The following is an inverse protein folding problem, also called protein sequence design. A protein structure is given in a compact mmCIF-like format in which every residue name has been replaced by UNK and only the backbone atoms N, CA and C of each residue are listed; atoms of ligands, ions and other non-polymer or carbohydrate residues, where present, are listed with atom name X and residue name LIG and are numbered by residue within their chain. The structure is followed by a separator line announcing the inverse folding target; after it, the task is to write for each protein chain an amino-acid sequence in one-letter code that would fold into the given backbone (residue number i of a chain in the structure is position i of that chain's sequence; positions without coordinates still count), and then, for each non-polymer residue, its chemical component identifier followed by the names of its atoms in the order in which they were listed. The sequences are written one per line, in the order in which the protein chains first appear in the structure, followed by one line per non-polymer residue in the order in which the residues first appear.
data_IF_040399941183
#
_entry.id   IF_040399941183
#
_cell.length_a   1.000
_cell.length_b   1.000
_cell.length_c   1.000
_cell.angle_alpha   90.00
_cell.angle_beta   90.00
_cell.angle_gamma   90.00
#
_symmetry.space_group_name_H-M   'P 1'
#
loop_
_entity.id
_entity.type
_entity.pdbx_description
1 polymer ?
#
# COMPACT_ATOMS: atom_id res chain seq x y z
N UNK A 1 -3.49 -1.91 10.82
CA UNK A 1 -2.14 -2.34 10.89
C UNK A 1 -2.44 -3.77 11.55
N UNK A 2 -2.55 -4.14 12.08
CA UNK A 2 -2.84 -5.31 13.31
C UNK A 2 -3.78 -6.38 12.65
N UNK A 3 -4.97 -6.30 12.07
CA UNK A 3 -5.49 -6.58 10.93
C UNK A 3 -4.88 -7.27 9.54
N UNK A 4 -4.34 -6.20 9.20
CA UNK A 4 -3.22 -6.79 7.91
C UNK A 4 -2.48 -7.51 8.24
N UNK A 5 -1.84 -7.22 9.53
CA UNK A 5 -0.37 -8.68 9.75
C UNK A 5 -1.02 -9.65 10.16
N UNK A 6 -2.52 -10.27 10.84
CA UNK A 6 -2.92 -10.96 11.19
C UNK A 6 -3.53 -11.54 9.89
N UNK A 7 -3.98 -11.55 9.04
CA UNK A 7 -4.50 -12.22 7.61
C UNK A 7 -3.54 -11.98 6.67
N UNK A 8 -2.24 -11.62 6.72
CA UNK A 8 -1.42 -11.73 5.43
C UNK A 8 -1.84 -10.88 4.71
N UNK A 9 -2.10 -9.38 4.56
CA UNK A 9 -2.91 -8.67 4.12
C UNK A 9 -1.61 -8.27 2.53
N UNK A 10 -2.37 -8.47 1.58
CA UNK A 10 -0.74 -8.00 0.62
C UNK A 10 -1.26 -6.33 0.03
N UNK A 11 -2.35 -5.86 0.24
CA UNK A 11 -2.54 -4.24 0.27
C UNK A 11 -3.48 -3.91 1.00
N UNK A 12 -3.20 -2.73 2.30
CA UNK A 12 -3.88 -1.52 2.36
C UNK A 12 -4.40 -0.51 1.88
N UNK A 13 -5.43 -0.69 1.61
CA UNK A 13 -6.46 0.54 1.27
C UNK A 13 -7.07 1.83 2.11
N UNK A 14 -6.70 2.81 1.82
CA UNK A 14 -7.50 3.76 2.73
C UNK A 14 -8.30 5.07 1.87
N UNK A 15 -9.61 5.71 2.64
CA UNK A 15 -10.15 7.04 1.84
C UNK A 15 -11.22 7.25 2.76
N UNK A 16 -11.12 8.79 2.54
CA UNK A 16 -11.04 10.13 2.72
C UNK A 16 -11.98 11.03 1.90
N UNK A 17 -12.78 11.80 2.48
CA UNK A 17 -13.63 12.83 2.09
C UNK A 17 -13.18 13.87 2.89
N UNK A 18 -12.53 13.82 3.96
CA UNK A 18 -12.51 15.08 4.74
C UNK A 18 -11.00 15.46 5.10
N UNK A 19 -10.02 16.04 5.18
CA UNK A 19 -9.17 17.50 5.19
C UNK A 19 -8.40 16.76 6.50
N UNK A 20 -9.17 16.86 7.79
CA UNK A 20 -8.90 16.66 9.33
C UNK A 20 -8.36 14.95 9.22
N UNK A 21 -8.64 14.15 8.28
CA UNK A 21 -8.18 12.76 8.40
C UNK A 21 -7.24 12.22 7.54
N UNK A 22 -6.82 13.48 6.71
CA UNK A 22 -5.43 13.02 5.79
C UNK A 22 -4.77 13.04 6.76
N UNK A 23 -4.51 13.49 7.71
CA UNK A 23 -3.14 13.06 9.03
C UNK A 23 -3.16 11.54 9.20
N UNK A 24 -4.09 11.28 9.53
CA UNK A 24 -4.43 9.77 9.89
C UNK A 24 -4.14 8.42 8.98
N UNK A 25 -3.99 9.33 7.68
CA UNK A 25 -3.21 7.97 6.45
C UNK A 25 -1.62 8.35 6.82
N UNK A 26 -1.25 9.56 7.13
CA UNK A 26 0.09 9.51 7.24
C UNK A 26 0.82 9.11 8.32
N UNK A 27 -0.16 8.71 9.91
CA UNK A 27 -0.11 8.12 10.64
C UNK A 27 0.01 6.11 10.48
N UNK A 28 -1.04 6.02 9.74
CA UNK A 28 -1.02 4.83 9.07
C UNK A 28 0.58 4.47 8.59
N UNK A 29 0.57 5.13 7.58
CA UNK A 29 2.31 4.74 6.96
C UNK A 29 3.59 5.16 7.75
N UNK A 30 3.52 5.72 8.97
CA UNK A 30 4.63 5.77 9.99
C UNK A 30 4.27 4.83 10.81
N UNK A 31 3.70 3.80 11.06
CA UNK A 31 2.89 2.67 11.72
C UNK A 31 3.74 1.55 11.03
N UNK A 32 3.18 1.66 9.95
CA UNK A 32 3.49 0.07 8.59
C UNK A 32 5.39 0.92 9.00
N UNK A 33 5.67 1.80 8.96
CA UNK A 33 7.43 2.19 9.13
C UNK A 33 8.23 1.30 10.20
N UNK A 34 7.82 2.21 11.50
CA UNK A 34 7.32 1.23 12.92
C UNK A 34 7.56 0.49 13.08
N UNK A 35 6.56 -0.61 12.66
CA UNK A 35 6.48 -2.13 12.42
C UNK A 35 7.57 -3.14 11.57
N UNK A 36 8.28 -2.23 10.48
CA UNK A 36 9.49 -2.67 10.31
C UNK A 36 8.25 -3.23 8.48
N UNK A 37 7.22 -3.18 8.10
CA UNK A 37 5.89 -3.42 7.48
C UNK A 37 5.95 -2.75 6.32
N UNK A 38 6.41 -1.61 5.97
CA UNK A 38 6.78 -0.53 4.75
C UNK A 38 7.46 -1.69 3.65
N UNK A 39 7.09 -1.75 2.42
CA UNK A 39 7.41 -2.52 1.47
C UNK A 39 7.27 -3.71 1.58
N UNK A 40 6.84 -4.19 2.71
CA UNK A 40 6.17 -5.64 2.78
C UNK A 40 4.73 -5.78 2.27
N UNK A 41 3.90 -4.79 3.26
CA UNK A 41 2.35 -4.40 2.63
C UNK A 41 2.61 -3.25 1.33
N UNK A 42 1.85 -3.19 0.31
CA UNK A 42 1.11 -2.44 -0.45
C UNK A 42 0.34 -1.31 -0.33
N UNK A 43 0.38 0.01 0.01
CA UNK A 43 -0.70 1.23 0.64
C UNK A 43 -1.66 1.72 -0.82
N UNK A 44 -2.57 2.14 -0.57
CA UNK A 44 -3.16 2.67 -1.36
C UNK A 44 -4.39 3.95 -0.68
N UNK A 45 -4.01 5.38 -1.19
CA UNK A 45 -4.89 5.92 -0.61
C UNK A 45 -5.46 6.63 -1.77
N UNK A 46 -6.71 7.21 -1.30
CA UNK A 46 -8.34 7.54 -2.53
C UNK A 46 -9.24 8.33 -1.59
N UNK A 47 -10.45 9.15 -2.22
CA UNK A 47 -11.37 9.78 -1.66
C UNK A 47 -11.28 11.59 -1.88
N UNK A 48 -12.55 11.86 -1.99
CA UNK A 48 -12.43 13.04 -2.66
C UNK A 48 -11.57 14.56 -2.14
N UNK A 49 -10.85 14.16 -0.67
CA UNK A 49 -9.88 15.00 -0.63
C UNK A 49 -8.65 14.74 -1.03
N UNK A 50 -7.90 13.44 -1.43
CA UNK A 50 -6.77 13.00 -1.31
C UNK A 50 -6.28 13.54 -2.62
N UNK A 51 -4.75 13.81 -3.00
CA UNK A 51 -4.02 14.13 -4.12
C UNK A 51 -2.91 12.90 -4.48
N UNK A 52 -2.76 12.91 -5.21
CA UNK A 52 -1.43 12.65 -5.94
C UNK A 52 -0.15 13.29 -4.51
N UNK A 53 -0.04 14.34 -4.68
CA UNK A 53 0.81 15.18 -4.33
C UNK A 53 0.73 14.82 -2.43
N UNK A 54 -0.50 14.79 -2.24
CA UNK A 54 -0.44 13.93 -0.55
C UNK A 54 0.05 12.61 -0.76
N UNK A 55 -0.40 11.75 -2.08
CA UNK A 55 0.65 10.32 -1.74
C UNK A 55 2.11 10.55 -1.50
N UNK A 56 2.67 11.52 -2.61
CA UNK A 56 3.67 11.62 -2.24
C UNK A 56 4.31 11.99 -1.18
N UNK A 57 4.06 12.90 -0.52
CA UNK A 57 4.19 13.28 0.75
C UNK A 57 4.47 12.60 1.62
N UNK A 58 3.48 11.59 1.96
CA UNK A 58 3.26 10.20 2.75
C UNK A 58 4.18 9.57 2.56
N UNK A 59 4.33 9.45 1.42
CA UNK A 59 5.12 8.07 0.55
C UNK A 59 3.95 6.86 0.44
N UNK A 60 2.96 7.19 0.28
CA UNK A 60 2.00 5.58 0.09
C UNK A 60 2.06 5.58 -1.35
N UNK A 61 2.46 4.31 -1.52
CA UNK A 61 2.97 3.23 -3.18
C UNK A 61 1.73 3.92 -4.14
N UNK A 62 0.64 4.04 -3.98
CA UNK A 62 -0.30 3.97 -4.75
C UNK A 62 -1.60 5.39 -4.43
N UNK A 63 -2.23 6.32 -5.20
CA UNK A 63 -3.12 7.02 -5.36
C UNK A 63 -4.35 6.27 -6.47
N UNK A 64 -5.67 6.73 -5.96
CA UNK A 64 -6.57 6.02 -7.28
C UNK A 64 -7.94 7.38 -6.59
N UNK A 65 -8.02 7.95 -8.17
CA UNK A 65 -8.58 8.89 -8.13
C UNK A 65 -9.96 8.52 -7.79
N UNK A 66 -10.16 7.56 -8.34
CA UNK A 66 -11.78 6.39 -8.49
C UNK A 66 -11.42 5.40 -8.48
N UNK A 67 -12.78 4.71 -8.22
CA UNK A 67 -12.66 2.91 -7.93
C UNK A 67 -11.92 2.01 -9.09
N UNK A 68 -12.03 2.50 -10.34
CA UNK A 68 -11.66 1.71 -11.20
C UNK A 68 -10.05 1.67 -11.55
N UNK A 69 -9.59 3.42 -11.18
CA UNK A 69 -8.17 3.28 -11.09
C UNK A 69 -7.50 2.66 -10.09
N UNK A 70 -8.28 2.47 -9.17
CA UNK A 70 -7.70 1.99 -7.73
C UNK A 70 -7.65 0.48 -8.01
N UNK A 71 -8.69 -0.09 -8.27
CA UNK A 71 -8.77 -1.39 -8.90
C UNK A 71 -7.57 -1.81 -9.90
N UNK A 72 -6.56 -1.35 -10.99
CA UNK A 72 -5.99 -1.20 -12.19
C UNK A 72 -4.70 -0.85 -10.95
N UNK A 73 -4.61 0.03 -10.48
CA UNK A 73 -3.07 0.07 -9.25
C UNK A 73 -2.97 -1.04 -7.99
N UNK A 74 -3.75 -1.49 -7.93
CA UNK A 74 -3.95 -2.58 -6.58
C UNK A 74 -3.11 -3.76 -7.38
N UNK A 75 -3.72 -4.23 -9.14
CA UNK A 75 -3.35 -5.06 -9.91
C UNK A 75 -2.01 -5.16 -10.01
N UNK A 76 -1.32 -3.88 -10.09
CA UNK A 76 -0.18 -3.69 -10.52
C UNK A 76 0.88 -3.75 -9.22
N UNK A 77 0.42 -3.56 -7.96
CA UNK A 77 1.08 -3.67 -6.99
C UNK A 77 1.56 -5.32 -6.58
N UNK A 78 0.39 -5.38 -6.95
CA UNK A 78 -0.12 -7.39 -6.46
C UNK A 78 0.81 -8.21 -7.37
N UNK A 79 0.94 -7.58 -8.55
CA UNK A 79 1.60 -8.24 -9.60
C UNK A 79 3.28 -8.53 -9.29
N UNK A 80 3.89 -6.88 -8.84
CA UNK A 80 5.08 -6.73 -8.44
C UNK A 80 5.74 -7.60 -7.21
N UNK A 81 4.48 -8.12 -6.24
CA UNK A 81 5.09 -8.70 -5.20
C UNK A 81 5.21 -9.98 -5.53
N UNK A 82 3.92 -10.99 -6.32
CA UNK A 82 4.14 -11.86 -7.06
C UNK A 82 5.66 -12.00 -8.09
N UNK A 83 6.18 -11.47 -8.70
CA UNK A 83 7.34 -11.27 -9.46
C UNK A 83 8.60 -11.22 -8.35
N UNK A 84 7.98 -10.21 -7.16
CA UNK A 84 9.43 -10.52 -6.32
C UNK A 84 9.54 -11.52 -5.73
N UNK A 85 8.35 -12.35 -5.39
CA UNK A 85 8.51 -13.60 -5.16
C UNK A 85 8.87 -14.90 -5.54
N UNK A 86 8.87 -14.95 -6.49
CA UNK A 86 9.19 -15.48 -7.97
C UNK A 86 10.51 -15.94 -8.03
N UNK A 87 10.87 -14.37 -7.98
CA UNK A 87 12.64 -14.27 -8.45
C UNK A 87 13.71 -14.95 -6.62
N UNK A 88 12.65 -14.71 -5.42
CA UNK A 88 13.38 -15.53 -4.29
C UNK A 88 13.52 -16.94 -4.78
N UNK A 89 12.68 -17.84 -5.38
CA UNK A 89 12.85 -19.19 -5.08
C UNK A 89 13.71 -19.67 -6.35
N UNK A 90 13.63 -18.73 -6.95
CA UNK A 90 15.08 -19.60 -7.90
C UNK A 90 16.12 -19.49 -7.55
N UNK A 91 16.66 -18.73 -6.24
CA UNK A 91 18.20 -18.57 -5.60
C UNK A 91 18.04 -20.01 -4.70
N UNK A 92 17.12 -20.57 -3.75
CA UNK A 92 17.05 -21.76 -2.83
C UNK A 92 17.15 -22.89 -3.50
N UNK A 93 17.55 -23.09 -4.93
CA UNK A 93 17.83 -24.29 -5.71
C UNK A 93 19.17 -24.51 -5.42
N UNK A 94 19.87 -24.96 -4.22
CA UNK A 94 20.97 -25.55 -4.33
C UNK A 94 21.36 -26.99 -5.31
N UNK A 95 21.99 -27.43 -5.85
CA UNK A 95 21.96 -28.66 -6.86
C UNK A 95 21.97 -30.05 -5.84
#
# INVERSE_FOLDING_TARGET
IEKAKSEGAQVIAMSTLMTPTLMSMQDVENGLDKEGMKGKVKTIIGGGSVSEEWRQMIGSDAYGKDATEAVSKIKTLIDTIIAAAESMKEEDGSP
#
